data_IF_192959940816
#
_entry.id   IF_192959940816
#
_cell.length_a   1.000
_cell.length_b   1.000
_cell.length_c   1.000
_cell.angle_alpha   90.00
_cell.angle_beta   90.00
_cell.angle_gamma   90.00
#
_symmetry.space_group_name_H-M   'P 1'
#
loop_
_entity.id
_entity.type
_entity.pdbx_description
1 polymer ?
#
# COMPACT_ATOMS: atom_id res chain seq x y z
N UNK A 1 11.22 6.89 18.93
CA UNK A 1 9.86 7.03 17.56
C UNK A 1 10.58 7.81 16.66
N UNK A 2 10.36 6.83 15.42
CA UNK A 2 10.66 7.56 14.25
C UNK A 2 9.30 8.15 13.45
N UNK A 3 9.98 9.23 12.12
CA UNK A 3 9.87 10.23 11.88
C UNK A 3 9.39 9.89 10.59
N UNK A 4 8.18 10.31 9.94
CA UNK A 4 7.44 9.88 8.48
C UNK A 4 6.66 11.07 7.72
N UNK A 5 6.50 11.14 6.82
CA UNK A 5 5.30 12.09 6.26
C UNK A 5 4.33 11.50 6.03
N UNK A 6 2.55 12.41 5.49
CA UNK A 6 1.78 11.57 5.31
C UNK A 6 1.13 12.71 4.01
N UNK A 7 0.97 12.66 2.98
CA UNK A 7 -0.06 13.08 2.40
C UNK A 7 -1.69 13.41 2.58
N UNK A 8 -2.49 13.62 3.47
CA UNK A 8 -3.68 13.43 3.76
C UNK A 8 -4.51 14.49 2.33
N UNK A 9 -4.68 13.42 1.58
CA UNK A 9 -5.56 13.95 0.50
C UNK A 9 -7.12 13.44 0.75
N UNK A 10 -7.39 13.22 1.76
CA UNK A 10 -9.23 12.98 2.52
C UNK A 10 -9.47 14.58 3.41
N UNK A 11 -8.44 15.25 4.29
CA UNK A 11 -8.76 16.26 5.32
C UNK A 11 -9.35 15.47 6.19
N UNK A 12 -9.03 13.60 6.25
CA UNK A 12 -9.41 13.97 7.74
C UNK A 12 -8.31 13.78 8.97
N UNK A 13 -7.39 14.29 8.93
CA UNK A 13 -6.03 13.85 9.85
C UNK A 13 -6.17 15.37 10.49
N UNK A 14 -5.63 15.37 11.44
CA UNK A 14 -5.68 16.67 12.92
C UNK A 14 -4.31 16.39 13.40
N UNK A 15 -3.26 17.54 14.12
CA UNK A 15 -2.32 17.40 14.70
C UNK A 15 -2.97 16.97 16.09
N UNK A 16 -1.75 16.32 16.65
CA UNK A 16 -1.95 15.31 17.97
C UNK A 16 -3.14 14.14 17.89
N UNK A 17 -3.47 13.53 16.57
CA UNK A 17 -4.29 12.73 16.57
C UNK A 17 -3.29 11.25 16.28
N UNK A 18 -4.19 10.44 17.53
CA UNK A 18 -3.47 8.55 17.53
C UNK A 18 -4.26 7.93 17.11
N UNK A 19 -3.61 6.90 16.31
CA UNK A 19 -4.59 6.36 15.37
C UNK A 19 -3.89 5.33 16.02
N UNK A 20 -4.91 4.38 15.99
CA UNK A 20 -4.74 2.87 16.89
C UNK A 20 -4.78 1.82 15.52
N UNK A 21 -3.82 1.25 15.11
CA UNK A 21 -3.35 0.17 14.15
C UNK A 21 -3.40 -1.42 14.66
N UNK A 22 -2.96 -1.78 16.10
CA UNK A 22 -2.66 -2.68 16.82
C UNK A 22 -3.59 -3.87 16.58
N UNK A 23 -3.56 -4.79 16.76
CA UNK A 23 -4.30 -6.40 17.16
C UNK A 23 -4.74 -6.89 15.66
N UNK A 24 -4.22 -6.70 14.32
CA UNK A 24 -4.64 -6.76 13.17
C UNK A 24 -5.99 -5.79 12.61
N UNK A 25 -6.66 -4.87 13.51
CA UNK A 25 -7.27 -4.13 13.01
C UNK A 25 -6.96 -3.29 11.44
N UNK A 26 -8.26 -3.49 10.68
CA UNK A 26 -8.07 -2.49 9.48
C UNK A 26 -7.82 -1.09 9.41
N UNK A 27 -6.69 -0.77 8.61
CA UNK A 27 -6.42 1.26 8.64
C UNK A 27 -8.00 1.65 8.01
N UNK A 28 -7.54 2.45 7.74
CA UNK A 28 -9.09 3.42 6.97
C UNK A 28 -8.80 3.12 5.73
N UNK A 29 -7.86 2.50 4.93
CA UNK A 29 -7.37 2.15 4.01
C UNK A 29 -8.11 0.83 4.08
N UNK A 30 -7.76 -0.14 4.65
CA UNK A 30 -8.24 -1.71 4.34
C UNK A 30 -9.76 -1.60 4.72
N UNK A 31 -10.63 -0.72 5.51
CA UNK A 31 -11.98 -0.47 5.52
C UNK A 31 -12.43 -0.48 4.50
N UNK A 32 -11.88 0.61 3.53
CA UNK A 32 -12.67 1.17 1.91
C UNK A 32 -12.66 -0.04 1.51
N UNK A 33 -11.63 -0.60 1.52
CA UNK A 33 -11.42 -1.81 0.27
C UNK A 33 -12.14 -3.40 1.20
N UNK A 34 -12.21 -3.65 2.43
CA UNK A 34 -13.27 -4.74 2.38
C UNK A 34 -14.13 -4.51 2.51
N UNK A 35 -14.61 -3.27 2.57
CA UNK A 35 -16.31 -2.81 2.37
C UNK A 35 -16.59 -2.99 0.58
N UNK A 36 -16.09 -2.78 -0.08
CA UNK A 36 -15.55 -2.74 -1.91
C UNK A 36 -15.84 -4.39 -1.90
N UNK A 37 -15.52 -5.27 -1.27
CA UNK A 37 -15.15 -6.65 -1.22
C UNK A 37 -16.40 -7.54 -0.53
N UNK A 38 -16.93 -7.01 0.35
CA UNK A 38 -17.76 -7.53 1.36
C UNK A 38 -19.38 -6.97 -0.07
N UNK A 39 -19.32 -6.03 -0.25
CA UNK A 39 -20.75 -5.94 -1.46
C UNK A 39 -20.59 -6.86 -2.31
N UNK A 40 -19.56 -7.35 -3.27
CA UNK A 40 -19.67 -8.30 -4.00
C UNK A 40 -19.50 -9.89 -3.44
N UNK A 41 -19.85 -9.82 -1.31
CA UNK A 41 -19.95 -10.79 -1.52
C UNK A 41 -18.51 -11.69 -0.87
N UNK A 42 -17.37 -11.16 -1.00
CA UNK A 42 -15.91 -11.85 -0.84
C UNK A 42 -15.93 -11.46 0.66
N UNK A 43 -16.01 -12.47 1.56
CA UNK A 43 -15.86 -12.44 3.08
C UNK A 43 -14.16 -13.29 3.09
N UNK A 44 -13.78 -13.30 2.17
CA UNK A 44 -12.51 -14.47 2.85
C UNK A 44 -11.09 -14.36 1.52
N UNK A 45 -10.40 -14.37 1.73
CA UNK A 45 -8.84 -14.43 0.29
C UNK A 45 -9.08 -16.19 0.26
N UNK A 46 -9.31 -16.18 -0.55
CA UNK A 46 -9.16 -17.68 -1.18
C UNK A 46 -8.51 -17.87 -2.68
N UNK A 47 -7.35 -18.53 -2.96
CA UNK A 47 -7.17 -18.72 -4.35
C UNK A 47 -7.72 -19.71 -4.94
N UNK A 48 -8.25 -20.94 -4.65
CA UNK A 48 -9.33 -21.95 -5.02
C UNK A 48 -10.56 -22.96 -4.02
N UNK A 49 -11.46 -22.58 -4.75
CA UNK A 49 -11.70 -21.96 -5.87
C UNK A 49 -11.92 -20.67 -6.10
N UNK A 50 -11.22 -19.89 -6.91
CA UNK A 50 -11.17 -18.05 -7.14
C UNK A 50 -12.85 -17.76 -6.70
N UNK A 51 -13.33 -16.93 -6.13
CA UNK A 51 -14.55 -16.71 -6.06
C UNK A 51 -14.84 -15.81 -7.64
N UNK A 52 -15.86 -15.85 -8.55
CA UNK A 52 -16.27 -15.78 -10.10
C UNK A 52 -16.24 -14.00 -9.78
N UNK A 53 -16.98 -13.34 -8.20
CA UNK A 53 -17.04 -12.39 -8.07
C UNK A 53 -16.17 -11.30 -7.85
N UNK A 54 -15.20 -12.13 -8.00
CA UNK A 54 -13.37 -11.15 -7.79
C UNK A 54 -13.47 -10.88 -8.88
N UNK A 55 -13.68 -11.03 -10.31
CA UNK A 55 -13.55 -10.82 -11.85
C UNK A 55 -14.65 -9.28 -12.21
N UNK A 56 -15.37 -9.06 -11.00
CA UNK A 56 -16.36 -7.95 -10.72
C UNK A 56 -15.47 -6.86 -9.83
N UNK A 57 -14.85 -6.84 -9.42
CA UNK A 57 -14.09 -5.74 -8.50
C UNK A 57 -13.37 -4.39 -10.01
N UNK A 58 -13.06 -3.53 -9.40
CA UNK A 58 -12.68 -2.29 -9.75
C UNK A 58 -11.21 -2.78 -9.93
N UNK A 59 -10.66 -2.04 -10.95
CA UNK A 59 -8.79 -2.45 -10.83
C UNK A 59 -7.87 -2.15 -9.41
N UNK A 60 -8.45 -1.18 -8.58
CA UNK A 60 -8.12 -0.32 -7.57
C UNK A 60 -8.13 -1.33 -6.45
N UNK A 61 -9.24 -2.13 -6.52
CA UNK A 61 -10.06 -3.43 -5.48
C UNK A 61 -9.38 -4.68 -5.60
N UNK A 62 -9.22 -4.82 -7.49
CA UNK A 62 -9.43 -6.45 -7.72
C UNK A 62 -7.54 -6.06 -7.44
N UNK A 63 -6.49 -5.63 -7.83
CA UNK A 63 -4.79 -4.90 -7.04
C UNK A 63 -4.87 -5.29 -5.91
N UNK A 64 -5.70 -4.58 -4.99
CA UNK A 64 -5.16 -4.77 -3.40
C UNK A 64 -5.74 -6.53 -3.02
N UNK A 65 -6.95 -6.91 -3.74
CA UNK A 65 -7.29 -8.08 -3.15
C UNK A 65 -6.17 -9.11 -3.74
N UNK A 66 -5.54 -9.06 -4.71
CA UNK A 66 -4.47 -10.06 -5.78
C UNK A 66 -3.13 -9.76 -4.48
N UNK A 67 -2.86 -8.67 -4.08
CA UNK A 67 -1.66 -8.18 -2.96
C UNK A 67 -1.71 -9.01 -2.24
N UNK A 68 -3.19 -8.91 -1.61
CA UNK A 68 -3.20 -9.49 -0.08
C UNK A 68 -3.15 -10.98 -0.49
N UNK A 69 -3.76 -11.83 -1.26
CA UNK A 69 -3.94 -12.84 -1.24
C UNK A 69 -2.29 -13.25 -2.09
N UNK A 70 -2.08 -12.86 -2.62
CA UNK A 70 -0.39 -13.21 -2.85
C UNK A 70 0.57 -13.02 -1.66
N UNK A 71 0.40 -12.08 -0.68
CA UNK A 71 1.20 -12.29 0.82
C UNK A 71 0.58 -13.38 1.44
N UNK A 72 -0.58 -13.54 1.91
CA UNK A 72 -1.02 -14.89 2.64
C UNK A 72 -0.68 -16.14 1.94
N UNK A 73 -0.39 -16.53 0.59
CA UNK A 73 -0.53 -17.66 -0.18
C UNK A 73 0.13 -18.01 -0.84
N UNK A 74 1.40 -17.29 -1.32
CA UNK A 74 2.30 -17.49 -2.05
C UNK A 74 3.62 -18.05 -1.67
N UNK A 75 4.53 -19.79 -2.02
CA UNK A 75 5.07 -20.27 -1.79
C UNK A 75 6.32 -19.61 -0.37
N UNK A 76 6.65 -18.57 -1.38
CA UNK A 76 7.66 -17.89 -0.78
C UNK A 76 7.62 -16.42 0.03
N UNK A 77 6.18 -16.33 0.21
CA UNK A 77 6.15 -14.97 0.67
C UNK A 77 5.63 -15.17 2.21
N UNK A 78 4.11 -16.34 2.14
CA UNK A 78 3.66 -16.48 3.43
C UNK A 78 4.61 -16.88 4.35
N UNK A 79 5.81 -17.53 4.06
CA UNK A 79 6.75 -17.74 5.17
C UNK A 79 7.55 -16.53 5.94
N UNK A 80 7.48 -15.37 5.42
CA UNK A 80 7.76 -13.92 5.51
C UNK A 80 6.65 -13.22 6.80
N UNK A 81 7.44 -12.36 7.69
CA UNK A 81 6.87 -11.52 8.69
C UNK A 81 6.15 -10.31 7.84
N UNK A 82 5.29 -10.61 6.93
CA UNK A 82 5.16 -9.00 5.86
C UNK A 82 3.86 -8.75 6.63
N UNK A 83 3.60 -7.52 6.73
CA UNK A 83 2.34 -6.74 7.50
C UNK A 83 1.31 -6.46 5.74
N UNK A 84 -0.20 -6.72 6.57
CA UNK A 84 -0.72 -6.57 5.64
C UNK A 84 -1.30 -4.84 4.95
N UNK A 85 -1.37 -4.67 3.81
CA UNK A 85 -1.80 -3.37 3.23
C UNK A 85 -2.95 -2.63 3.77
N UNK A 86 -4.04 -3.57 3.91
CA UNK A 86 -4.77 -3.47 5.07
C UNK A 86 -4.89 -3.05 6.55
N UNK A 87 -3.79 -3.12 7.03
CA UNK A 87 -4.03 -3.04 8.56
C UNK A 87 -2.77 -2.58 8.77
N UNK A 88 -2.68 -1.36 7.50
CA UNK A 88 -1.27 0.07 7.46
C UNK A 88 -2.16 1.18 7.30
N UNK A 89 -0.96 1.69 8.07
CA UNK A 89 -1.16 3.59 7.53
C UNK A 89 0.51 3.98 6.40
N UNK A 90 0.19 4.26 6.35
CA UNK A 90 1.05 4.69 4.27
C UNK A 90 1.56 6.02 5.12
N UNK A 91 2.89 6.40 5.11
CA UNK A 91 3.75 7.33 4.86
C UNK A 91 5.46 7.13 4.19
N UNK A 92 5.54 8.22 4.21
CA UNK A 92 6.85 8.04 2.78
C UNK A 92 8.23 8.99 3.81
N UNK A 93 9.12 8.85 3.43
CA UNK A 93 10.40 9.84 4.19
C UNK A 93 10.66 10.73 4.39
N UNK A 94 9.95 11.63 3.28
CA UNK A 94 10.34 13.17 3.36
C UNK A 94 8.93 13.58 2.77
N UNK A 95 8.91 15.47 2.80
CA UNK A 95 7.92 16.03 2.28
C UNK A 95 8.02 15.92 0.90
N UNK A 96 9.16 16.10 0.32
CA UNK A 96 8.97 15.59 -1.30
C UNK A 96 8.46 14.63 -1.63
N UNK A 97 8.48 13.59 -0.97
CA UNK A 97 8.20 12.31 -1.28
C UNK A 97 6.54 12.41 -1.14
N UNK A 98 6.21 13.12 -0.39
CA UNK A 98 4.58 13.36 0.02
C UNK A 98 3.59 13.98 -1.03
N UNK A 99 4.89 15.23 -1.84
CA UNK A 99 4.01 15.23 -2.40
C UNK A 99 4.22 14.88 -4.03
N UNK A 100 5.19 14.30 -4.24
CA UNK A 100 5.52 13.29 -5.47
C UNK A 100 4.28 12.11 -5.54
N UNK A 101 4.05 11.72 -4.13
CA UNK A 101 2.77 10.52 -4.06
C UNK A 101 1.36 11.30 -4.16
N UNK A 102 1.18 12.65 -3.99
CA UNK A 102 -0.01 12.81 -4.04
C UNK A 102 0.09 13.72 -5.96
N UNK A 103 1.02 13.90 -6.25
CA UNK A 103 0.97 14.27 -8.21
C UNK A 103 1.09 12.74 -8.51
N UNK A 104 1.60 11.84 -7.96
CA UNK A 104 1.58 10.43 -9.11
C UNK A 104 0.40 9.69 -8.95
N UNK A 105 -0.24 10.10 -8.04
CA UNK A 105 -2.17 9.51 -8.25
C UNK A 105 -3.28 10.34 -8.69
N UNK A 106 -3.15 11.83 -9.06
CA UNK A 106 -3.33 12.98 -10.08
C UNK A 106 -3.97 13.48 -9.00
N UNK A 107 -4.18 13.90 -7.88
CA UNK A 107 -4.42 14.83 -7.18
C UNK A 107 -4.37 16.49 -7.52
N UNK A 108 -5.31 16.75 -7.97
CA UNK A 108 -5.41 18.09 -8.71
C UNK A 108 -5.28 19.34 -7.54
N UNK A 109 -5.38 19.29 -6.06
CA UNK A 109 -4.72 19.89 -5.02
C UNK A 109 -3.78 19.46 -4.02
N UNK A 110 -2.87 20.40 -3.55
CA UNK A 110 -2.01 20.39 -3.07
C UNK A 110 -2.06 19.75 -1.83
N UNK A 111 -1.90 18.56 -1.34
CA UNK A 111 -2.61 17.79 -0.20
C UNK A 111 -1.53 18.61 1.19
N UNK A 112 -3.11 18.58 1.79
CA UNK A 112 -2.06 18.83 3.26
C UNK A 112 -0.57 17.74 3.99
N UNK A 113 0.22 18.14 4.02
CA UNK A 113 1.76 17.13 5.11
C UNK A 113 1.19 16.68 6.00
N UNK A 114 1.31 15.87 6.77
CA UNK A 114 1.76 16.43 8.44
C UNK A 114 2.72 14.89 8.23
N UNK A 115 3.47 15.47 9.85
CA UNK A 115 4.41 14.65 10.07
C UNK A 115 4.18 13.55 11.23
N UNK A 116 4.25 12.06 11.17
CA UNK A 116 3.77 10.84 11.09
C UNK A 116 5.01 10.03 12.44
N UNK A 117 4.62 10.31 13.51
CA UNK A 117 5.29 9.65 14.45
C UNK A 117 5.15 8.14 14.97
N UNK A 118 5.82 7.31 15.08
CA UNK A 118 5.66 5.50 15.27
C UNK A 118 6.82 5.26 15.89
N UNK A 119 6.20 4.37 17.30
CA UNK A 119 7.31 3.30 17.38
C UNK A 119 6.91 1.69 17.01
N UNK A 120 6.13 1.56 16.27
CA UNK A 120 5.39 0.15 15.42
C UNK A 120 6.34 -0.34 14.36
N UNK A 121 6.64 -1.42 14.08
CA UNK A 121 7.07 -2.06 12.77
C UNK A 121 7.07 -1.19 11.59
N UNK A 122 7.88 -1.01 10.76
CA UNK A 122 7.06 -0.70 9.70
C UNK A 122 8.02 -1.94 8.38
N UNK A 123 7.82 -1.34 6.66
CA UNK A 123 7.98 -2.12 6.01
C UNK A 123 8.13 -1.08 4.87
N UNK A 124 9.88 -1.03 4.61
CA UNK A 124 9.77 0.30 3.44
C UNK A 124 9.41 -1.02 1.81
N UNK A 125 8.60 -0.49 0.79
CA UNK A 125 8.19 -0.86 -0.05
C UNK A 125 8.19 -0.48 -1.28
N UNK A 126 8.96 -0.23 -2.53
CA UNK A 126 8.85 0.07 -3.81
C UNK A 126 7.56 -0.09 -4.31
N UNK A 127 7.18 1.08 -3.85
CA UNK A 127 5.34 1.01 -4.65
C UNK A 127 5.33 1.31 -6.39
N UNK A 128 6.73 1.86 -6.90
CA UNK A 128 6.96 1.58 -8.44
C UNK A 128 6.21 0.08 -9.38
N UNK A 129 6.81 -0.89 -8.81
CA UNK A 129 6.16 -1.87 -9.10
C UNK A 129 4.90 -2.09 -9.26
N UNK A 130 3.91 -1.32 -8.65
CA UNK A 130 2.53 -1.57 -8.52
C UNK A 130 1.67 -0.61 -9.48
N UNK A 131 2.51 0.48 -9.97
CA UNK A 131 2.31 1.49 -11.32
C UNK A 131 1.82 0.91 -12.45
N UNK A 132 2.70 -0.39 -12.50
CA UNK A 132 2.45 -0.93 -14.01
C UNK A 132 0.39 -1.67 -14.30
N UNK A 133 0.21 -1.41 -15.53
CA UNK A 133 -1.30 -1.70 -16.33
C UNK A 133 -1.40 -2.90 -15.90
N UNK A 134 -1.87 -4.01 -15.81
CA UNK A 134 -2.47 -5.09 -15.35
C UNK A 134 -3.17 -5.93 -15.82
N UNK A 135 -3.07 -6.80 -16.70
CA UNK A 135 -3.99 -7.83 -17.78
C UNK A 135 -4.48 -8.36 -16.47
N UNK A 136 -6.14 -9.03 -16.21
CA UNK A 136 -6.39 -9.70 -15.03
C UNK A 136 -5.65 -11.18 -15.46
N UNK A 137 -4.70 -11.78 -16.06
CA UNK A 137 -4.30 -12.56 -15.95
C UNK A 137 -3.26 -12.98 -14.77
N UNK A 138 -3.10 -13.89 -13.87
CA UNK A 138 -2.45 -14.08 -12.69
C UNK A 138 -0.84 -14.11 -12.60
N UNK A 139 -0.43 -15.05 -13.72
CA UNK A 139 0.87 -15.04 -14.31
C UNK A 139 1.16 -13.61 -14.98
N UNK A 140 0.82 -12.59 -15.13
CA UNK A 140 0.85 -11.18 -15.55
C UNK A 140 1.30 -10.48 -14.34
N UNK A 141 0.97 -11.22 -13.41
CA UNK A 141 1.52 -9.78 -11.81
C UNK A 141 2.48 -10.64 -10.70
N UNK A 142 2.19 -11.39 -11.29
CA UNK A 142 3.26 -12.43 -9.74
C UNK A 142 4.49 -11.96 -9.59
N UNK A 143 5.08 -11.51 -10.89
CA UNK A 143 6.58 -10.99 -10.52
C UNK A 143 6.77 -9.65 -10.16
N UNK A 144 5.52 -9.00 -10.19
CA UNK A 144 5.84 -7.48 -9.99
C UNK A 144 5.19 -7.47 -8.40
N UNK A 145 4.37 -8.63 -8.28
CA UNK A 145 3.51 -8.37 -7.13
C UNK A 145 5.12 -9.40 -5.90
N UNK A 146 5.47 -9.99 -6.16
CA UNK A 146 6.79 -10.70 -5.64
C UNK A 146 7.95 -9.65 -5.33
N UNK A 147 8.25 -9.18 -6.27
CA UNK A 147 8.97 -8.19 -6.57
C UNK A 147 8.93 -6.90 -5.26
N UNK A 148 7.74 -6.23 -5.51
CA UNK A 148 7.08 -5.68 -4.30
C UNK A 148 7.30 -5.73 -2.89
N UNK A 149 6.39 -7.18 -2.86
CA UNK A 149 6.70 -7.96 -1.33
C UNK A 149 8.22 -8.14 -0.84
N UNK A 150 8.90 -8.57 -1.64
CA UNK A 150 10.30 -8.65 -1.14
C UNK A 150 11.09 -7.55 -0.99
N UNK A 151 10.44 -6.44 -1.15
CA UNK A 151 11.31 -5.05 -0.80
C UNK A 151 12.18 -4.42 -2.20
N UNK A 152 12.18 -5.44 -2.95
CA UNK A 152 13.43 -4.85 -3.85
C UNK A 152 12.97 -3.44 -4.72
N UNK A 153 13.90 -3.14 -5.16
CA UNK A 153 13.68 -1.69 -5.90
C UNK A 153 13.42 -2.17 -7.24
N UNK A 154 12.87 -1.03 -8.14
CA UNK A 154 12.20 -1.32 -9.50
C UNK A 154 14.09 -0.80 -9.97
N UNK A 155 14.36 0.05 -9.69
CA UNK A 155 16.16 0.30 -9.90
C UNK A 155 17.31 -0.91 -10.17
N UNK A 156 16.72 -1.85 -9.44
CA UNK A 156 17.51 -3.22 -9.73
C UNK A 156 17.15 -4.46 -10.39
N UNK A 157 16.18 -4.08 -11.00
CA UNK A 157 15.39 -4.83 -12.14
C UNK A 157 16.53 -4.58 -13.52
N UNK A 158 17.00 -5.68 -13.96
CA UNK A 158 17.71 -5.32 -15.39
C UNK A 158 17.00 -5.55 -16.06
N UNK A 159 15.90 -5.23 -16.55
CA UNK A 159 15.01 -5.09 -17.40
C UNK A 159 14.08 -4.12 -17.27
N UNK A 160 13.61 -3.66 -16.51
CA UNK A 160 12.36 -2.28 -16.12
C UNK A 160 13.43 -1.09 -15.51
N UNK A 161 14.50 -1.55 -15.69
CA UNK A 161 15.60 -0.44 -15.02
C UNK A 161 16.20 0.57 -16.22
N UNK A 162 15.31 0.00 -17.36
CA UNK A 162 15.89 0.78 -18.97
C UNK A 162 15.14 1.44 -19.00
N UNK A 163 13.50 1.28 -18.85
CA UNK A 163 12.60 1.85 -19.29
C UNK A 163 11.59 2.25 -18.50
N UNK A 164 12.05 2.41 -17.02
CA UNK A 164 11.48 3.07 -16.18
C UNK A 164 12.12 3.93 -15.82
N UNK A 165 11.68 5.09 -15.88
CA UNK A 165 12.25 6.71 -15.92
C UNK A 165 11.87 7.41 -15.01
N UNK A 166 10.79 7.27 -13.90
CA UNK A 166 10.35 7.89 -12.99
C UNK A 166 11.12 7.07 -11.71
N UNK A 167 11.72 5.89 -11.68
CA UNK A 167 12.85 5.59 -10.27
C UNK A 167 11.68 5.05 -9.32
N UNK A 168 12.52 4.00 -8.62
CA UNK A 168 12.19 3.90 -6.98
C UNK A 168 11.31 4.64 -6.60
N UNK A 169 9.73 4.24 -5.83
CA UNK A 169 9.34 5.15 -4.78
C UNK A 169 8.84 4.65 -4.03
N UNK A 170 9.82 4.77 -2.17
CA UNK A 170 9.47 3.83 -1.50
C UNK A 170 8.46 4.55 -0.72
N UNK A 171 7.76 3.72 -0.34
CA UNK A 171 6.14 3.87 0.50
C UNK A 171 6.88 2.79 1.95
N UNK A 172 6.70 3.91 3.14
CA UNK A 172 6.46 2.78 4.17
C UNK A 172 4.94 2.51 4.92
N UNK A 173 5.29 1.57 4.90
CA UNK A 173 3.82 0.97 5.71
C UNK A 173 4.16 0.54 7.20
N UNK A 174 2.93 1.10 7.74
CA UNK A 174 3.19 1.36 9.34
C UNK A 174 2.24 0.32 9.56
N UNK A 175 2.19 -0.78 10.55
CA UNK A 175 1.43 -2.03 11.05
C UNK A 175 1.10 -1.40 12.74
N UNK A 176 2.30 -0.27 13.35
CA UNK A 176 1.82 0.07 14.67
C UNK A 176 1.27 1.29 14.93
N UNK A 177 1.22 1.20 16.03
CA UNK A 177 0.21 3.02 16.45
C UNK A 177 0.81 3.89 15.46
N UNK A 178 0.07 5.38 15.07
CA UNK A 178 0.46 6.12 14.76
C UNK A 178 -0.21 7.49 15.53
N UNK A 179 1.40 8.53 15.62
CA UNK A 179 0.77 9.87 16.25
C UNK A 179 0.70 11.01 15.10
N UNK A 180 -0.09 11.99 14.54
CA UNK A 180 -0.05 12.62 13.67
C UNK A 180 0.63 14.05 14.75
N UNK A 181 1.75 14.50 14.06
CA UNK A 181 2.36 15.18 14.54
C UNK A 181 2.19 17.02 13.91
N UNK A 182 2.96 17.86 14.05
CA UNK A 182 2.75 18.80 12.92
C UNK A 182 2.55 19.17 11.91
N UNK A 183 1.63 19.96 11.10
CA UNK A 183 1.53 20.06 9.51
C UNK A 183 2.71 20.75 9.19
N UNK A 184 3.22 19.95 7.92
CA UNK A 184 3.88 20.94 7.39
C UNK A 184 3.63 21.50 5.94
N UNK A 185 4.21 22.70 5.84
CA UNK A 185 3.78 23.90 4.85
C UNK A 185 4.93 23.73 3.67
#
# INVERSE_FOLDING_TARGET
MKKFYHADVTGSLKEDMHIKLGNGSLSKFGQIYQARFRRLGINEFCSKPLPDKVALLDDSSYREYFLELFRIEHPHLKELDLVSRLNCFFAVESVENAYEYANRHGHKTKPTIYEVHTDGPIMKLDMTWLDHQFTREFSAFEYYYRHYWLGKKIEEDQHLSAHEKRGSFIEVLISGDVYIGSRVE
#
